data_IF_566266458364
#
_entry.id   IF_566266458364
#
_cell.length_a   1.000
_cell.length_b   1.000
_cell.length_c   1.000
_cell.angle_alpha   90.00
_cell.angle_beta   90.00
_cell.angle_gamma   90.00
#
_symmetry.space_group_name_H-M   'P 1'
#
loop_
_entity.id
_entity.type
_entity.pdbx_description
1 polymer ?
#
# COMPACT_ATOMS: atom_id res chain seq x y z
N UNK A 1 7.87 -5.05 5.24
CA UNK A 1 8.76 -4.15 4.86
C UNK A 1 9.27 -2.91 5.49
N UNK A 2 11.06 -2.91 5.38
CA UNK A 2 11.35 -1.89 5.75
C UNK A 2 10.88 -0.95 6.49
N UNK A 3 11.33 -0.05 7.74
CA UNK A 3 10.55 0.77 8.13
C UNK A 3 11.42 1.85 7.41
N UNK A 4 12.46 1.76 6.88
CA UNK A 4 13.20 2.97 6.24
C UNK A 4 12.30 3.56 4.70
N UNK A 5 11.84 2.07 3.97
CA UNK A 5 11.25 2.47 2.85
C UNK A 5 9.85 3.20 2.96
N UNK A 6 8.94 2.56 4.44
CA UNK A 6 8.19 3.17 5.07
C UNK A 6 8.01 4.72 5.37
N UNK A 7 8.95 4.82 5.90
CA UNK A 7 9.55 6.58 5.82
C UNK A 7 9.28 7.23 4.59
N UNK A 8 10.22 6.95 3.64
CA UNK A 8 10.02 7.61 2.62
C UNK A 8 9.11 7.56 1.96
N UNK A 9 8.34 6.53 1.89
CA UNK A 9 6.64 6.45 1.10
C UNK A 9 5.72 7.64 2.03
N UNK A 10 6.08 7.72 2.98
CA UNK A 10 5.52 8.86 3.86
C UNK A 10 5.76 10.21 3.52
N UNK A 11 7.07 9.96 3.03
CA UNK A 11 7.39 11.45 2.43
C UNK A 11 7.12 12.17 1.44
N UNK A 12 6.71 10.76 0.28
CA UNK A 12 6.56 10.94 -1.23
C UNK A 12 4.93 11.94 -0.84
N UNK A 13 3.89 10.67 -0.32
CA UNK A 13 2.49 11.11 0.06
C UNK A 13 2.32 12.45 0.74
N UNK A 14 3.04 12.39 1.99
CA UNK A 14 2.61 13.16 3.13
C UNK A 14 2.17 12.61 4.19
N UNK A 15 2.04 13.04 5.58
CA UNK A 15 1.92 12.13 6.69
C UNK A 15 0.88 11.46 6.72
N UNK A 16 -0.37 12.93 6.11
CA UNK A 16 -1.89 12.32 5.89
C UNK A 16 -2.38 11.37 4.94
N UNK A 17 -2.02 11.22 4.14
CA UNK A 17 -1.75 10.24 2.85
C UNK A 17 -1.46 8.87 2.89
N UNK A 18 -0.95 8.41 3.77
CA UNK A 18 -0.29 7.23 4.41
C UNK A 18 -0.80 6.64 5.88
N UNK A 19 -1.39 5.92 6.26
CA UNK A 19 -1.33 4.99 7.65
C UNK A 19 -0.68 3.64 7.84
N UNK A 20 -0.18 3.55 8.87
CA UNK A 20 0.06 2.15 9.72
C UNK A 20 -0.43 1.89 10.37
N UNK A 21 -1.30 2.30 10.90
CA UNK A 21 -2.22 2.21 12.06
C UNK A 21 -3.21 1.00 12.01
N UNK A 22 -3.20 -0.33 12.94
CA UNK A 22 -3.38 -1.35 12.97
C UNK A 22 -5.02 -1.76 12.27
N UNK A 23 -5.33 -0.72 13.11
CA UNK A 23 -6.93 -1.25 12.81
C UNK A 23 -7.01 -0.42 11.00
N UNK A 24 -6.29 -0.12 10.53
CA UNK A 24 -6.99 0.89 9.21
C UNK A 24 -5.91 -0.61 8.32
N UNK A 25 -4.44 -1.17 8.84
CA UNK A 25 -4.47 -2.00 7.91
C UNK A 25 -5.21 -3.15 7.99
N UNK A 26 -5.77 -3.45 9.28
CA UNK A 26 -7.19 -4.67 8.76
C UNK A 26 -8.08 -4.55 7.76
N UNK A 27 -8.68 -3.05 7.64
CA UNK A 27 -9.83 -2.57 6.75
C UNK A 27 -9.09 -2.93 5.48
N UNK A 28 -8.05 -2.65 4.88
CA UNK A 28 -7.35 -2.90 3.74
C UNK A 28 -6.40 -4.32 3.70
N UNK A 29 -6.83 -5.49 4.33
CA UNK A 29 -6.29 -6.17 4.43
C UNK A 29 -7.37 -7.56 4.02
N UNK A 30 -8.51 -7.38 2.97
CA UNK A 30 -9.31 -8.11 2.25
C UNK A 30 -9.79 -7.65 1.00
N UNK A 31 -10.28 -8.71 0.57
CA UNK A 31 -11.42 -7.65 -0.97
C UNK A 31 -12.41 -9.08 -0.96
N UNK A 32 -13.08 -9.00 -1.42
CA UNK A 32 -14.15 -9.85 -1.87
C UNK A 32 -13.95 -11.33 -1.99
N UNK A 33 -13.29 -11.72 -2.26
CA UNK A 33 -12.66 -13.15 -1.96
C UNK A 33 -12.69 -13.75 -0.59
N UNK A 34 -13.07 -12.79 0.66
CA UNK A 34 -12.71 -13.29 1.93
C UNK A 34 -11.46 -13.76 2.59
N UNK A 35 -10.50 -13.53 1.55
CA UNK A 35 -9.53 -13.63 2.45
C UNK A 35 -8.38 -12.71 3.00
N UNK A 36 -7.38 -12.84 4.04
CA UNK A 36 -6.98 -11.97 4.71
C UNK A 36 -5.31 -11.77 4.83
N UNK A 37 -4.45 -10.83 4.35
CA UNK A 37 -3.17 -10.48 4.56
C UNK A 37 -3.10 -9.43 4.34
N UNK A 38 -2.47 -8.98 5.68
CA UNK A 38 -2.18 -7.22 6.14
C UNK A 38 -0.66 -7.12 5.98
N UNK A 39 -1.23 -5.77 5.16
CA UNK A 39 -0.24 -5.24 4.95
C UNK A 39 0.86 -4.37 5.73
N UNK A 40 1.84 -3.91 5.27
CA UNK A 40 2.86 -3.18 6.23
C UNK A 40 2.29 -1.95 6.34
N UNK A 41 1.85 -0.85 5.31
CA UNK A 41 1.45 0.03 5.35
C UNK A 41 0.25 0.37 4.22
N UNK A 42 -0.34 1.48 4.05
CA UNK A 42 -1.18 1.88 2.86
C UNK A 42 -0.64 3.33 2.69
N UNK A 43 -1.11 3.80 1.44
CA UNK A 43 -0.33 4.76 1.07
C UNK A 43 -1.49 5.35 0.25
N UNK A 44 -2.09 6.56 -0.31
CA UNK A 44 -3.04 7.29 -0.86
C UNK A 44 -2.31 8.42 -1.59
N UNK A 45 -1.58 8.25 -2.82
CA UNK A 45 -0.98 9.16 -3.36
C UNK A 45 -2.30 10.17 -4.45
N UNK A 46 -2.17 11.53 -4.28
CA UNK A 46 -3.12 11.86 -4.65
C UNK A 46 -2.77 12.68 -6.04
N UNK A 47 -1.25 12.46 -6.66
CA UNK A 47 -1.41 13.01 -8.37
C UNK A 47 -0.26 11.93 -8.69
N UNK A 48 -0.01 11.85 -10.20
CA UNK A 48 0.61 10.98 -10.89
C UNK A 48 2.08 10.86 -10.75
N UNK A 49 2.71 12.57 -10.45
CA UNK A 49 4.11 12.14 -10.00
C UNK A 49 4.30 11.58 -8.61
N UNK A 50 3.38 11.43 -7.88
CA UNK A 50 3.73 10.72 -6.58
C UNK A 50 3.30 9.04 -6.74
N UNK A 51 2.52 8.74 -7.51
CA UNK A 51 2.50 7.68 -7.89
C UNK A 51 4.01 6.98 -8.98
N UNK A 52 4.29 7.94 -9.38
CA UNK A 52 5.71 7.46 -10.41
C UNK A 52 6.71 7.39 -9.16
N UNK A 53 6.68 8.30 -8.02
CA UNK A 53 7.78 8.49 -7.48
C UNK A 53 7.75 7.02 -6.25
N UNK A 54 6.93 6.47 -5.77
CA UNK A 54 6.34 5.55 -5.11
C UNK A 54 6.93 4.48 -6.51
N UNK A 55 6.67 4.29 -7.54
CA UNK A 55 7.17 3.34 -8.03
C UNK A 55 9.09 2.92 -8.35
N UNK A 56 9.18 4.12 -8.36
CA UNK A 56 11.16 4.28 -8.66
C UNK A 56 11.47 4.37 -7.48
N UNK A 57 11.01 4.33 -6.23
CA UNK A 57 11.07 4.17 -4.67
C UNK A 57 11.32 2.27 -4.32
N UNK A 58 9.95 1.73 -5.32
CA UNK A 58 10.48 0.09 -4.96
C UNK A 58 11.36 -0.92 -6.03
N UNK A 59 11.65 0.05 -7.10
CA UNK A 59 12.41 -0.12 -8.21
C UNK A 59 14.26 -0.21 -7.11
N UNK A 60 14.26 0.98 -6.16
CA UNK A 60 15.51 1.26 -5.27
C UNK A 60 15.61 0.49 -4.53
N UNK A 61 14.59 0.14 -3.46
CA UNK A 61 14.34 -0.54 -2.63
C UNK A 61 13.40 -1.62 -2.17
N UNK A 62 13.79 -2.79 -3.27
CA UNK A 62 12.98 -3.70 -3.70
C UNK A 62 11.65 -4.01 -2.19
N UNK A 63 10.35 -3.76 -2.54
CA UNK A 63 9.25 -3.90 -1.87
C UNK A 63 7.79 -4.06 -2.38
N UNK A 64 6.86 -5.30 -2.22
CA UNK A 64 5.89 -5.34 -3.69
C UNK A 64 5.16 -3.92 -3.38
N UNK A 65 4.67 -3.66 -4.35
CA UNK A 65 3.15 -2.42 -4.63
C UNK A 65 2.17 -3.36 -5.41
N UNK A 66 0.61 -3.40 -4.23
CA UNK A 66 -0.26 -3.57 -4.64
C UNK A 66 -1.13 -2.96 -4.70
N UNK A 67 -1.72 -2.79 -5.71
CA UNK A 67 -2.63 -1.50 -6.52
C UNK A 67 -4.13 -1.70 -5.76
N UNK A 68 -4.74 -0.80 -5.36
CA UNK A 68 -6.16 -1.15 -4.51
C UNK A 68 -6.86 0.14 -5.16
N UNK A 69 -7.75 -0.59 -5.53
CA UNK A 69 -9.14 0.59 -5.49
C UNK A 69 -10.12 0.48 -4.42
N UNK A 70 -11.15 0.05 -4.25
CA UNK A 70 -12.59 0.24 -3.81
C UNK A 70 -12.19 -1.36 -2.54
N UNK A 71 -11.84 -2.86 -3.65
CA UNK A 71 -11.36 -4.15 -2.89
C UNK A 71 -12.35 -4.70 -3.31
N UNK A 72 -13.81 -4.68 -3.58
CA UNK A 72 -13.88 -5.49 -4.15
C UNK A 72 -14.12 -6.53 -5.24
N UNK A 73 -12.83 -6.42 -5.31
CA UNK A 73 -12.65 -7.55 -6.37
C UNK A 73 -12.93 -8.94 -5.64
N UNK A 74 -12.86 -10.28 -6.66
CA UNK A 74 -13.55 -11.58 -6.08
C UNK A 74 -12.46 -12.80 -6.45
N UNK A 75 -10.90 -11.98 -7.04
CA UNK A 75 -10.16 -12.73 -7.14
C UNK A 75 -8.85 -12.60 -6.62
N UNK A 76 -9.04 -11.91 -5.58
CA UNK A 76 -7.60 -11.66 -4.86
C UNK A 76 -6.89 -10.71 -5.57
N UNK A 77 -7.00 -9.94 -6.58
CA UNK A 77 -6.01 -8.82 -6.93
C UNK A 77 -5.38 -7.78 -6.50
N UNK A 78 -6.55 -7.91 -5.19
CA UNK A 78 -6.46 -6.60 -4.52
C UNK A 78 -6.00 -6.79 -3.16
N UNK A 79 -5.73 -8.06 -2.74
CA UNK A 79 -5.01 -9.00 -1.82
C UNK A 79 -3.57 -8.29 -1.41
N UNK A 80 -2.97 -7.45 -0.52
CA UNK A 80 -1.86 -7.70 -0.21
C UNK A 80 -0.86 -9.01 0.34
N UNK A 81 -0.55 -9.62 -0.96
CA UNK A 81 -0.01 -11.20 -0.75
C UNK A 81 1.62 -10.81 -1.06
N UNK A 82 2.41 -11.41 -0.50
CA UNK A 82 3.71 -11.25 -0.20
C UNK A 82 4.30 -10.26 0.56
#
# INVERSE_FOLDING_TARGET
>A
MDHHALKKLQAIVGKKHMTIAKEDLLCYSYDGTGMEYVPSGVAFPGSVEEVCSIMQLANEIPFPVIPRGAGTGMTGGSLPVE
#
